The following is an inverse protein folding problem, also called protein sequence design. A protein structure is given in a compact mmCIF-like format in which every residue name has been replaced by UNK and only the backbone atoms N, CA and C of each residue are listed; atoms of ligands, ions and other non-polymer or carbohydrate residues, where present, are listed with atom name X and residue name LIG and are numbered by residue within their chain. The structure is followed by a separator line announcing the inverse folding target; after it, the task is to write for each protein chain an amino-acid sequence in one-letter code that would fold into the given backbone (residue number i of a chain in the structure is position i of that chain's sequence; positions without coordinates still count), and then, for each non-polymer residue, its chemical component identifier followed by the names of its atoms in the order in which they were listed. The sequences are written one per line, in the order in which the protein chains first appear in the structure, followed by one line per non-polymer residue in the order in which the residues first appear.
data_IF_248671783656
#
_entry.id   IF_248671783656
#
_cell.length_a   1.000
_cell.length_b   1.000
_cell.length_c   1.000
_cell.angle_alpha   90.00
_cell.angle_beta   90.00
_cell.angle_gamma   90.00
#
_symmetry.space_group_name_H-M   'P 1'
#
loop_
_entity.id
_entity.type
_entity.pdbx_description
1 polymer ?
#
# COMPACT_ATOMS: atom_id res chain seq x y z
N UNK A 1 -5.48 -23.32 -16.36
CA UNK A 1 -5.61 -22.07 -17.02
C UNK A 1 -4.63 -20.99 -17.81
N UNK A 2 -4.53 -20.61 -19.14
CA UNK A 2 -3.22 -19.78 -19.27
C UNK A 2 -3.43 -18.58 -18.61
N UNK A 3 -2.46 -18.46 -18.25
CA UNK A 3 -1.98 -16.98 -18.04
C UNK A 3 -2.52 -15.97 -18.92
N UNK A 4 -3.09 -15.56 -18.88
CA UNK A 4 -3.40 -13.94 -19.39
C UNK A 4 -2.45 -13.46 -20.37
N UNK A 5 -1.91 -13.54 -21.52
CA UNK A 5 -0.58 -12.64 -21.53
C UNK A 5 -1.20 -11.35 -21.44
N UNK A 6 -0.11 -10.58 -20.98
CA UNK A 6 -0.07 -9.37 -20.59
C UNK A 6 0.81 -8.67 -21.73
N UNK A 7 -0.05 -7.72 -22.29
CA UNK A 7 0.67 -6.91 -23.74
C UNK A 7 2.26 -6.12 -23.28
N UNK A 8 3.26 -6.87 -23.25
CA UNK A 8 4.36 -6.16 -22.75
C UNK A 8 4.46 -4.69 -23.16
N UNK A 9 4.31 -4.33 -24.52
CA UNK A 9 4.47 -3.45 -25.28
C UNK A 9 3.32 -2.33 -24.14
N UNK A 10 2.05 -2.53 -23.93
CA UNK A 10 1.42 -1.64 -22.82
C UNK A 10 1.67 -1.41 -21.74
N UNK A 11 2.48 -2.35 -21.31
CA UNK A 11 2.93 -2.59 -19.99
C UNK A 11 4.39 -1.50 -19.88
N UNK A 12 4.86 -1.34 -20.58
CA UNK A 12 6.53 -0.88 -20.83
C UNK A 12 5.67 0.66 -21.28
N UNK A 13 4.26 0.92 -21.64
CA UNK A 13 4.07 1.85 -21.92
C UNK A 13 3.35 2.81 -20.38
N UNK A 14 2.92 2.19 -20.00
CA UNK A 14 2.44 2.23 -18.09
C UNK A 14 4.08 2.95 -17.53
N UNK A 15 4.90 2.17 -17.74
CA UNK A 15 6.27 2.79 -17.03
C UNK A 15 7.04 3.63 -17.44
N UNK A 16 6.64 4.06 -18.31
CA UNK A 16 6.88 5.52 -19.15
C UNK A 16 6.27 6.57 -19.00
N UNK A 17 5.17 5.93 -18.95
CA UNK A 17 3.93 7.48 -18.58
C UNK A 17 4.31 8.32 -17.63
N UNK A 18 4.77 9.60 -18.42
CA UNK A 18 5.27 11.01 -17.66
C UNK A 18 3.74 11.99 -17.40
N UNK A 19 3.65 12.71 -16.10
CA UNK A 19 2.31 13.29 -16.23
C UNK A 19 2.84 14.71 -16.56
N UNK A 20 2.08 15.36 -17.58
CA UNK A 20 1.96 16.60 -18.15
C UNK A 20 2.13 17.76 -17.09
N UNK A 21 3.00 18.79 -17.15
CA UNK A 21 3.66 19.63 -16.10
C UNK A 21 2.37 20.90 -15.32
N UNK A 22 1.10 20.87 -16.48
CA UNK A 22 0.01 21.75 -16.04
C UNK A 22 -1.32 21.40 -15.58
N UNK A 23 -0.64 20.81 -14.26
CA UNK A 23 -1.58 19.78 -12.77
C UNK A 23 -2.26 21.01 -12.07
N UNK A 24 -3.30 21.60 -11.71
CA UNK A 24 -3.62 22.32 -11.14
C UNK A 24 -2.52 21.90 -9.83
N UNK A 25 -3.02 23.16 -9.17
CA UNK A 25 -2.23 23.24 -7.47
C UNK A 25 -2.87 22.48 -6.53
N UNK A 26 -1.72 21.01 -5.91
CA UNK A 26 -2.46 20.94 -5.10
C UNK A 26 -3.04 21.51 -3.53
N UNK A 27 -4.09 20.74 -3.17
CA UNK A 27 -4.67 21.54 -1.99
C UNK A 27 -4.94 20.34 -1.15
N UNK A 28 -4.33 20.67 0.22
CA UNK A 28 -4.75 20.11 1.69
C UNK A 28 -6.41 20.26 1.37
N UNK A 29 -7.29 18.82 1.39
CA UNK A 29 -8.45 18.85 1.71
C UNK A 29 -9.09 18.37 2.89
N UNK A 30 -8.22 17.55 3.58
CA UNK A 30 -8.50 17.32 5.18
C UNK A 30 -6.78 16.59 5.94
N UNK A 31 -6.78 16.98 7.00
CA UNK A 31 -5.64 16.77 7.87
C UNK A 31 -6.12 15.75 8.66
N UNK A 32 -5.96 14.72 8.45
CA UNK A 32 -6.33 13.58 9.30
C UNK A 32 -6.12 13.47 10.65
N UNK A 33 -5.06 14.49 11.31
CA UNK A 33 -4.65 14.52 12.42
C UNK A 33 -6.07 15.00 13.65
N UNK A 34 -6.64 16.02 13.17
CA UNK A 34 -7.86 16.26 13.24
C UNK A 34 -8.93 15.38 13.90
N UNK A 35 -8.74 13.81 13.04
CA UNK A 35 -9.09 12.60 13.86
C UNK A 35 -8.64 11.79 14.63
N UNK A 36 -7.37 12.50 14.80
CA UNK A 36 -6.43 11.20 15.60
C UNK A 36 -5.68 10.70 14.76
N UNK A 37 -6.00 10.65 13.51
CA UNK A 37 -4.97 9.71 12.81
C UNK A 37 -3.84 10.02 11.78
N UNK A 38 -2.79 9.43 11.64
CA UNK A 38 -1.46 9.92 10.48
C UNK A 38 -1.85 10.34 9.05
N UNK A 39 -1.77 11.09 8.71
CA UNK A 39 -1.93 11.14 7.08
C UNK A 39 -2.80 13.06 6.50
N UNK A 40 -3.51 12.81 5.67
CA UNK A 40 -3.65 13.45 4.83
C UNK A 40 -5.08 13.25 3.53
N UNK A 41 -5.81 13.86 3.19
CA UNK A 41 -6.65 14.06 2.24
C UNK A 41 -6.28 15.45 0.63
N UNK A 42 -5.38 14.72 -0.07
CA UNK A 42 -5.30 16.52 -0.83
C UNK A 42 -5.88 16.41 -2.27
N UNK A 43 -6.41 17.46 -3.28
CA UNK A 43 -7.08 17.13 -3.68
C UNK A 43 -6.40 17.88 -4.93
N UNK A 44 -6.54 17.55 -6.06
CA UNK A 44 -5.66 18.03 -7.54
C UNK A 44 -4.30 17.53 -7.60
N UNK A 45 -4.34 16.42 -7.38
CA UNK A 45 -3.08 15.75 -7.14
C UNK A 45 -2.46 15.24 -8.87
N UNK A 46 -3.73 14.84 -9.43
CA UNK A 46 -3.73 14.62 -11.27
C UNK A 46 -5.17 15.91 -11.30
N UNK A 47 -4.34 15.78 -12.57
CA UNK A 47 -5.78 16.45 -13.45
C UNK A 47 -6.71 15.19 -14.08
N UNK A 48 -7.75 15.47 -14.50
CA UNK A 48 -8.93 14.44 -15.16
C UNK A 48 -8.53 13.93 -15.97
N UNK A 49 -7.60 14.15 -17.50
CA UNK A 49 -6.83 13.91 -18.42
C UNK A 49 -5.90 13.04 -17.94
N UNK A 50 -5.09 13.46 -16.80
CA UNK A 50 -4.21 11.89 -16.36
C UNK A 50 -4.55 11.07 -16.08
N UNK A 51 -6.06 11.31 -15.45
CA UNK A 51 -6.32 10.39 -14.33
C UNK A 51 -6.90 9.32 -16.28
N UNK A 52 -7.55 10.03 -16.74
CA UNK A 52 -7.78 9.06 -17.84
C UNK A 52 -7.16 8.44 -18.35
N UNK A 53 -6.00 8.83 -18.91
CA UNK A 53 -4.55 8.27 -19.48
C UNK A 53 -4.17 7.25 -19.02
N UNK A 54 -4.12 7.24 -17.43
CA UNK A 54 -4.05 6.17 -16.43
C UNK A 54 -5.24 4.59 -16.81
N UNK A 55 -6.14 5.38 -16.52
CA UNK A 55 -7.31 4.24 -16.77
C UNK A 55 -7.00 3.80 -18.26
N UNK A 56 -7.64 4.79 -19.24
CA UNK A 56 -7.13 4.23 -20.69
C UNK A 56 -6.05 3.23 -21.00
N UNK A 57 -4.76 3.70 -20.56
CA UNK A 57 -3.44 2.58 -20.72
C UNK A 57 -4.05 1.83 -20.38
N UNK A 58 -4.25 1.38 -18.67
CA UNK A 58 -4.16 -0.08 -17.67
C UNK A 58 -5.08 -1.20 -18.82
N UNK A 59 -6.54 -0.46 -19.25
CA UNK A 59 -7.64 -1.09 -19.89
C UNK A 59 -6.88 -1.75 -20.67
N UNK A 60 -6.38 -0.84 -21.85
CA UNK A 60 -5.90 -1.06 -22.85
C UNK A 60 -4.58 -1.99 -22.97
N UNK A 61 -4.02 -2.04 -21.68
CA UNK A 61 -2.65 -3.02 -21.65
C UNK A 61 -3.48 -4.62 -21.37
N UNK A 62 -4.87 -4.82 -21.12
CA UNK A 62 -5.92 -5.48 -20.30
C UNK A 62 -4.89 -6.18 -19.58
N UNK A 63 -4.36 -6.11 -18.43
CA UNK A 63 -3.15 -5.73 -17.13
C UNK A 63 -3.95 -6.29 -16.07
N UNK A 64 -6.03 -6.40 -15.82
CA UNK A 64 -6.11 -6.62 -14.57
C UNK A 64 -6.26 -8.24 -14.73
N UNK A 65 -6.12 -8.77 -13.56
CA UNK A 65 -6.55 -9.45 -12.80
C UNK A 65 -7.06 -9.82 -11.65
N UNK A 66 -7.78 -10.53 -11.22
CA UNK A 66 -8.48 -10.88 -9.81
C UNK A 66 -7.30 -10.75 -8.93
N UNK A 67 -7.11 -9.77 -7.77
CA UNK A 67 -6.05 -9.81 -7.12
C UNK A 67 -5.21 -10.77 -6.20
N UNK A 68 -6.15 -11.95 -6.11
CA UNK A 68 -4.81 -13.10 -6.06
C UNK A 68 -5.04 -14.32 -6.47
N UNK A 69 -3.11 -14.59 -7.26
CA UNK A 69 -2.97 -15.06 -8.44
C UNK A 69 -3.56 -16.79 -7.90
N UNK A 70 -3.95 -17.41 -6.99
CA UNK A 70 -4.82 -18.43 -7.15
C UNK A 70 -5.79 -18.17 -7.80
N UNK A 71 -6.68 -17.12 -7.94
CA UNK A 71 -8.05 -16.75 -8.54
C UNK A 71 -8.90 -16.95 -7.48
N UNK A 72 -9.79 -16.30 -8.20
CA UNK A 72 -11.58 -15.76 -7.22
C UNK A 72 -12.48 -17.07 -6.48
N UNK A 73 -12.16 -17.06 -5.69
CA UNK A 73 -13.35 -17.69 -4.52
C UNK A 73 -14.36 -17.15 -3.75
N UNK A 74 -15.36 -17.68 -3.12
CA UNK A 74 -16.32 -17.14 -2.19
C UNK A 74 -16.27 -16.54 -0.85
N UNK A 75 -14.77 -16.80 -0.48
CA UNK A 75 -14.24 -16.57 0.77
C UNK A 75 -13.00 -15.21 0.68
N UNK A 76 -12.10 -15.68 -0.74
CA UNK A 76 -11.40 -14.27 -1.24
C UNK A 76 -11.98 -13.08 -1.90
N UNK A 77 -13.77 -13.29 -2.26
CA UNK A 77 -14.21 -12.07 -2.85
C UNK A 77 -15.13 -11.77 -1.90
N UNK A 78 -15.43 -12.04 -0.83
CA UNK A 78 -15.99 -11.52 0.62
C UNK A 78 -14.97 -10.80 1.41
N UNK A 79 -13.53 -10.94 1.51
CA UNK A 79 -12.97 -10.35 1.98
C UNK A 79 -12.04 -9.12 0.86
N UNK A 80 -11.97 -9.50 -0.09
CA UNK A 80 -11.77 -8.43 -1.25
C UNK A 80 -12.32 -8.45 -2.69
N UNK A 81 -13.23 -8.37 -3.29
CA UNK A 81 -13.95 -7.80 -4.90
C UNK A 81 -13.16 -7.05 -5.78
N UNK A 82 -12.29 -7.29 -6.07
CA UNK A 82 -11.42 -6.33 -6.49
C UNK A 82 -10.39 -7.06 -8.02
N UNK A 83 -10.24 -6.49 -9.11
CA UNK A 83 -9.16 -6.90 -10.11
C UNK A 83 -7.77 -6.01 -9.73
N UNK A 84 -6.64 -6.36 -10.43
CA UNK A 84 -5.59 -5.15 -9.95
C UNK A 84 -4.30 -5.34 -11.18
N UNK A 85 -4.01 -4.55 -11.57
CA UNK A 85 -3.06 -4.03 -12.65
C UNK A 85 -1.76 -3.78 -11.48
N UNK A 86 -0.73 -4.65 -12.06
CA UNK A 86 0.78 -4.20 -11.21
C UNK A 86 1.28 -4.09 -12.52
N UNK A 87 2.36 -2.43 -12.30
CA UNK A 87 3.23 -2.52 -13.03
C UNK A 87 4.55 -1.83 -12.65
N UNK A 88 5.71 -1.37 -12.73
CA UNK A 88 6.57 -0.36 -12.02
C UNK A 88 6.60 0.91 -13.05
N UNK A 89 6.26 1.61 -12.25
CA UNK A 89 6.45 3.03 -12.51
C UNK A 89 7.17 4.35 -12.28
N UNK A 90 8.35 4.19 -12.28
CA UNK A 90 9.24 5.04 -11.97
C UNK A 90 9.33 6.03 -12.36
N UNK A 91 8.68 6.89 -13.65
CA UNK A 91 8.36 7.97 -13.98
C UNK A 91 7.32 8.41 -13.84
N UNK A 92 6.13 7.96 -13.50
CA UNK A 92 5.10 8.61 -13.13
C UNK A 92 5.37 8.69 -11.48
N UNK A 93 5.94 7.50 -10.74
CA UNK A 93 6.66 8.01 -9.38
C UNK A 93 7.23 9.41 -9.00
N UNK A 94 8.32 9.58 -9.74
CA UNK A 94 9.39 11.12 -10.62
C UNK A 94 7.99 12.06 -10.77
N UNK A 95 7.29 11.85 -11.54
CA UNK A 95 5.90 13.44 -11.58
C UNK A 95 4.82 13.17 -10.58
N UNK A 96 4.89 12.00 -10.02
CA UNK A 96 3.72 12.59 -8.89
C UNK A 96 3.82 12.90 -7.68
N UNK A 97 5.82 12.40 -7.24
CA UNK A 97 6.27 13.29 -5.95
C UNK A 97 6.07 14.11 -5.61
N UNK A 98 6.73 15.09 -6.67
CA UNK A 98 6.82 16.71 -5.81
C UNK A 98 5.42 17.22 -6.07
N UNK A 99 4.36 16.65 -6.49
CA UNK A 99 2.78 17.10 -6.28
C UNK A 99 2.98 17.00 -5.16
N UNK A 100 3.34 15.56 -4.34
CA UNK A 100 2.80 14.67 -2.99
C UNK A 100 3.76 15.10 -1.58
N UNK A 101 5.28 15.57 -2.16
CA UNK A 101 6.15 15.68 -1.35
C UNK A 101 5.89 16.67 0.20
N UNK A 102 4.85 18.07 -0.28
CA UNK A 102 4.76 18.86 0.55
C UNK A 102 3.48 18.67 1.56
N UNK A 103 2.82 17.35 1.47
CA UNK A 103 1.68 17.12 2.40
C UNK A 103 2.00 15.87 3.11
N UNK A 104 3.19 15.21 2.82
CA UNK A 104 3.43 13.96 3.15
C UNK A 104 4.86 14.69 4.82
N UNK A 105 4.95 13.78 5.67
CA UNK A 105 5.85 13.66 7.00
C UNK A 105 6.90 13.64 6.48
N UNK A 106 7.58 14.93 6.10
CA UNK A 106 8.93 14.76 5.69
C UNK A 106 10.23 14.05 6.28
N UNK A 107 10.09 14.01 7.96
CA UNK A 107 10.40 12.86 8.77
C UNK A 107 9.17 12.37 9.68
N UNK A 108 9.99 11.03 10.14
CA UNK A 108 9.01 10.41 11.33
C UNK A 108 9.35 9.69 11.78
N UNK A 109 9.05 9.36 13.36
CA UNK A 109 10.10 9.46 14.56
C UNK A 109 9.14 8.16 15.19
N UNK A 110 9.75 6.42 15.01
CA UNK A 110 8.70 5.85 15.42
C UNK A 110 9.56 5.56 16.88
N UNK A 111 8.88 4.97 17.77
CA UNK A 111 9.67 4.86 19.00
C UNK A 111 10.21 3.37 19.14
N UNK A 112 11.00 3.30 19.53
CA UNK A 112 11.84 2.08 19.70
C UNK A 112 11.71 0.69 21.16
N UNK A 113 10.77 1.54 21.36
CA UNK A 113 10.39 0.77 22.90
C UNK A 113 8.62 -0.12 22.23
N UNK A 114 8.65 -0.88 22.86
CA UNK A 114 7.41 -1.61 22.16
C UNK A 114 6.11 -1.61 23.16
N UNK A 115 6.34 -0.64 24.47
CA UNK A 115 4.81 0.03 24.82
C UNK A 115 4.73 1.65 24.61
N UNK A 116 5.49 1.76 23.74
CA UNK A 116 5.36 2.88 22.93
C UNK A 116 4.71 3.14 21.59
N UNK A 117 5.32 1.73 20.94
CA UNK A 117 5.43 1.28 19.60
C UNK A 117 4.10 1.61 18.79
N UNK A 118 4.16 2.04 17.83
CA UNK A 118 2.73 2.26 16.69
C UNK A 118 3.44 1.57 15.69
N UNK A 119 3.89 0.34 15.81
CA UNK A 119 4.75 -0.31 15.15
C UNK A 119 4.65 -1.64 15.28
N UNK A 120 4.79 -3.12 14.29
CA UNK A 120 4.68 -4.22 14.38
C UNK A 120 6.02 -4.82 14.89
N UNK A 121 7.53 -4.46 14.98
CA UNK A 121 8.72 -4.45 15.02
C UNK A 121 9.15 -3.57 15.51
N UNK A 122 9.55 -2.97 16.56
CA UNK A 122 9.88 -1.70 17.43
C UNK A 122 11.64 -1.77 17.39
N UNK A 123 12.14 -2.91 17.51
CA UNK A 123 13.18 -3.00 17.20
C UNK A 123 13.75 -2.72 15.35
N UNK A 124 13.08 -3.45 14.75
CA UNK A 124 13.51 -3.12 13.48
C UNK A 124 12.83 -1.79 12.70
N UNK A 125 11.62 -1.31 13.33
CA UNK A 125 10.60 0.04 12.94
C UNK A 125 11.65 1.37 13.84
N UNK A 126 11.86 1.16 14.86
CA UNK A 126 12.36 2.89 15.85
C UNK A 126 13.76 3.08 15.06
N UNK A 127 12.90 4.64 15.03
CA UNK A 127 14.18 5.23 14.99
C UNK A 127 13.58 6.70 13.79
N UNK A 128 14.82 7.11 13.82
CA UNK A 128 14.40 8.13 12.69
C UNK A 128 14.10 8.07 11.29
N UNK A 129 13.56 8.68 10.52
CA UNK A 129 13.12 8.37 9.00
C UNK A 129 12.55 9.43 8.27
N UNK A 130 13.43 9.25 7.31
CA UNK A 130 13.36 10.42 6.30
C UNK A 130 12.59 10.20 5.08
N UNK A 131 11.22 10.70 4.47
CA UNK A 131 11.03 10.53 3.26
C UNK A 131 11.85 10.98 2.02
N UNK A 132 11.50 9.72 0.79
CA UNK A 132 12.75 9.69 0.06
C UNK A 132 12.13 9.77 -1.37
N UNK A 133 10.47 9.31 -1.65
CA UNK A 133 10.17 9.41 -2.80
C UNK A 133 8.63 8.00 -2.54
N UNK A 134 8.20 8.08 -3.29
CA UNK A 134 7.45 6.90 -4.04
C UNK A 134 7.47 5.24 -4.17
N UNK A 135 7.36 4.53 -3.64
CA UNK A 135 7.19 3.29 -4.12
C UNK A 135 6.65 3.08 -5.92
N UNK A 136 8.06 2.73 -6.49
CA UNK A 136 7.78 2.33 -8.17
C UNK A 136 6.98 1.01 -8.67
N UNK A 137 6.85 0.24 -7.45
CA UNK A 137 6.18 -0.66 -7.68
C UNK A 137 4.26 -0.48 -7.40
N UNK A 138 4.14 0.11 -8.81
CA UNK A 138 2.34 0.45 -8.74
C UNK A 138 1.19 -0.58 -8.45
N UNK A 139 -0.23 -0.40 -7.93
CA UNK A 139 -0.67 -1.38 -8.37
C UNK A 139 -2.28 -0.82 -8.48
N UNK A 140 -2.34 -0.38 -9.96
CA UNK A 140 -4.07 -0.22 -9.96
C UNK A 140 -5.09 -0.82 -9.90
N UNK A 141 -6.01 -0.49 -9.03
CA UNK A 141 -7.02 -1.00 -8.65
C UNK A 141 -8.10 -0.75 -9.36
N UNK A 142 -9.42 -1.53 -9.88
CA UNK A 142 -10.62 -1.72 -10.54
C UNK A 142 -11.64 -2.32 -9.64
N UNK A 143 -12.55 -1.59 -9.26
CA UNK A 143 -13.39 -2.05 -8.60
C UNK A 143 -15.01 -1.57 -9.06
N UNK A 144 -15.67 -2.92 -10.07
CA UNK A 144 -16.90 -2.74 -10.22
C UNK A 144 -18.31 -2.74 -9.33
N UNK A 145 -19.10 -2.80 -9.76
CA UNK A 145 -20.61 -2.86 -9.05
C UNK A 145 -20.37 -3.86 -7.57
N UNK A 146 -20.61 -3.56 -6.93
CA UNK A 146 -20.55 -4.37 -5.47
C UNK A 146 -18.90 -4.58 -5.11
N UNK A 147 -18.12 -3.97 -5.84
CA UNK A 147 -16.81 -4.04 -5.29
C UNK A 147 -16.01 -3.66 -4.09
N UNK A 148 -15.30 -4.21 -3.23
CA UNK A 148 -15.05 -3.84 -1.93
C UNK A 148 -13.66 -4.53 -1.33
N UNK A 149 -13.42 -3.67 -0.70
CA UNK A 149 -12.25 -4.76 0.94
C UNK A 149 -12.51 -4.37 1.77
N UNK A 150 -12.79 -5.47 2.38
CA UNK A 150 -12.76 -5.81 3.95
C UNK A 150 -11.85 -4.77 5.11
N UNK A 151 -12.26 -4.21 6.15
CA UNK A 151 -11.49 -3.71 7.36
C UNK A 151 -9.77 -4.33 7.12
N UNK A 152 -8.73 -3.85 7.23
CA UNK A 152 -7.66 -3.90 6.76
C UNK A 152 -6.59 -3.21 7.07
N UNK A 153 -5.41 -3.25 7.56
CA UNK A 153 -4.30 -2.45 7.70
C UNK A 153 -3.37 -2.66 6.98
N UNK A 154 -2.38 -1.95 5.70
CA UNK A 154 -1.74 -2.46 5.05
C UNK A 154 -0.10 -2.98 5.36
N UNK A 155 0.06 -3.54 4.54
CA UNK A 155 1.81 -4.34 4.76
C UNK A 155 2.55 -2.85 4.03
N UNK A 156 3.58 -3.41 4.86
CA UNK A 156 4.57 -2.40 4.40
C UNK A 156 5.68 -3.00 3.30
N UNK A 157 6.35 -1.96 2.07
CA UNK A 157 7.76 -2.75 1.42
C UNK A 157 8.84 -2.85 2.36
N UNK A 158 9.65 -3.08 2.57
CA UNK A 158 10.78 -3.45 3.04
C UNK A 158 11.97 -3.66 2.04
N UNK A 159 12.68 -2.55 1.95
CA UNK A 159 13.83 -2.80 0.74
C UNK A 159 15.16 -3.43 1.41
N UNK A 160 15.52 -2.54 2.68
CA UNK A 160 16.29 -3.05 3.69
C UNK A 160 16.29 -2.54 4.66
N UNK A 161 17.04 -2.60 5.69
CA UNK A 161 16.78 -1.87 7.02
C UNK A 161 16.63 -0.47 7.09
N UNK A 162 17.76 0.05 6.16
CA UNK A 162 17.32 1.52 6.45
C UNK A 162 16.40 2.28 5.04
N UNK A 163 15.61 0.87 4.41
CA UNK A 163 15.12 1.68 3.42
C UNK A 163 13.29 1.10 3.75
N UNK A 164 12.29 1.56 3.77
CA UNK A 164 10.90 1.21 3.72
C UNK A 164 9.70 1.91 3.32
N UNK A 165 9.03 1.61 3.38
CA UNK A 165 7.58 2.31 3.16
C UNK A 165 6.78 2.60 4.45
N UNK A 166 6.37 3.68 5.09
CA UNK A 166 5.75 3.87 6.03
C UNK A 166 4.06 4.38 6.14
N UNK A 167 3.66 4.92 4.91
CA UNK A 167 2.23 5.41 4.36
C UNK A 167 2.35 4.74 3.02
N UNK A 168 0.64 4.72 2.80
CA UNK A 168 0.04 4.27 1.19
C UNK A 168 -0.42 5.70 1.35
N UNK A 169 0.16 5.46 -0.14
CA UNK A 169 -0.85 6.77 -1.00
C UNK A 169 -1.83 5.69 -1.82
N UNK A 170 -3.16 6.47 -1.82
CA UNK A 170 -3.96 6.17 -2.86
C UNK A 170 -4.54 7.71 -3.57
N UNK A 171 -4.47 7.51 -4.80
CA UNK A 171 -4.70 8.44 -5.60
C UNK A 171 -5.80 7.42 -6.71
N UNK A 172 -7.14 8.51 -6.25
CA UNK A 172 -8.51 7.92 -7.24
C UNK A 172 -8.52 8.34 -8.76
N UNK A 173 -8.53 7.77 -9.77
CA UNK A 173 -8.79 7.98 -10.77
C UNK A 173 -9.81 8.88 -11.34
N UNK A 174 -11.11 8.37 -10.90
CA UNK A 174 -12.46 8.72 -11.45
C UNK A 174 -13.12 9.14 -10.07
N UNK A 175 -14.33 9.88 -10.24
CA UNK A 175 -15.06 10.44 -9.81
C UNK A 175 -16.48 9.18 -9.89
N UNK A 176 -16.74 8.56 -8.02
CA UNK A 176 -17.88 7.74 -7.92
C UNK A 176 -18.69 7.73 -7.74
N UNK A 177 -19.96 8.22 -8.52
CA UNK A 177 -21.58 8.35 -8.18
C UNK A 177 -22.10 8.14 -6.69
N UNK A 178 -21.99 6.55 -6.28
CA UNK A 178 -22.50 6.23 -5.34
C UNK A 178 -21.52 4.66 -4.89
N UNK A 179 -21.20 5.35 -3.27
CA UNK A 179 -20.38 3.73 -2.78
C UNK A 179 -19.05 4.48 -3.08
N UNK A 180 -17.97 3.15 -2.61
CA UNK A 180 -16.82 3.61 -3.31
C UNK A 180 -15.92 4.14 -2.25
N UNK A 181 -16.27 4.60 -1.48
CA UNK A 181 -15.53 5.73 -0.47
C UNK A 181 -13.95 4.15 0.56
N UNK A 182 -13.58 5.44 0.33
CA UNK A 182 -11.98 4.80 1.59
C UNK A 182 -12.53 5.28 2.73
N UNK A 183 -13.13 3.78 3.75
CA UNK A 183 -13.48 4.71 5.01
C UNK A 183 -12.24 4.35 6.33
N UNK A 184 -11.54 5.08 7.01
CA UNK A 184 -10.80 5.02 7.70
C UNK A 184 -11.53 4.53 8.97
N UNK A 185 -10.74 3.32 10.15
CA UNK A 185 -11.67 3.01 11.44
C UNK A 185 -10.90 3.44 12.40
N UNK A 186 -11.33 3.40 13.68
CA UNK A 186 -11.27 3.50 15.23
C UNK A 186 -10.85 2.38 15.04
N UNK A 187 -9.31 2.85 15.70
CA UNK A 187 -8.30 1.81 16.20
C UNK A 187 -9.53 0.74 17.61
N UNK A 188 -10.28 1.81 18.39
CA UNK A 188 -11.02 1.19 19.69
C UNK A 188 -11.95 0.06 19.49
N UNK A 189 -12.51 0.22 18.38
CA UNK A 189 -13.45 -0.85 17.24
C UNK A 189 -12.58 -1.49 16.51
N UNK A 190 -11.15 -2.14 16.91
CA UNK A 190 -10.71 -3.16 15.76
C UNK A 190 -11.31 -4.23 15.59
N UNK A 191 -11.77 -4.38 16.90
CA UNK A 191 -12.27 -6.23 17.33
C UNK A 191 -13.42 -6.61 16.60
N UNK A 192 -14.67 -5.43 16.70
CA UNK A 192 -15.81 -5.17 16.46
C UNK A 192 -15.95 -4.51 14.78
N UNK A 193 -15.06 -4.23 14.01
CA UNK A 193 -14.60 -3.40 13.04
C UNK A 193 -15.23 -4.24 11.69
N UNK A 194 -15.69 -5.66 11.47
CA UNK A 194 -15.86 -6.32 10.30
C UNK A 194 -17.36 -6.70 10.59
N UNK A 195 -18.43 -6.21 9.65
CA UNK A 195 -19.46 -7.10 9.64
C UNK A 195 -19.94 -7.97 8.02
N UNK A 196 -20.65 -8.85 8.09
CA UNK A 196 -20.79 -9.24 6.48
C UNK A 196 -22.27 -8.62 6.59
N UNK A 197 -22.06 -8.10 5.24
CA UNK A 197 -23.42 -7.89 4.23
C UNK A 197 -24.37 -9.09 4.36
N UNK A 198 -25.51 -9.05 4.75
CA UNK A 198 -26.57 -9.91 4.29
C UNK A 198 -27.04 -10.60 3.14
N UNK A 199 -26.62 -9.36 2.04
CA UNK A 199 -27.46 -9.99 0.99
C UNK A 199 -25.99 -10.30 -0.28
N UNK A 200 -24.82 -10.05 -0.15
CA UNK A 200 -24.12 -9.78 -0.87
C UNK A 200 -23.20 -10.85 0.04
N UNK A 201 -22.53 -11.21 1.18
CA UNK A 201 -21.91 -11.66 1.74
C UNK A 201 -20.46 -10.96 2.31
N UNK A 202 -20.29 -9.60 1.41
CA UNK A 202 -19.42 -9.09 1.70
C UNK A 202 -18.87 -8.73 2.81
N UNK A 203 -17.21 -8.79 3.18
CA UNK A 203 -16.93 -8.47 4.35
C UNK A 203 -16.36 -6.78 4.62
N UNK A 204 -17.68 -6.33 5.26
CA UNK A 204 -17.76 -4.71 5.34
C UNK A 204 -17.56 -4.17 6.55
N UNK A 205 -16.98 -2.14 6.66
CA UNK A 205 -16.89 -1.74 7.63
C UNK A 205 -18.19 -1.65 8.56
N UNK A 206 -17.93 -1.95 9.80
CA UNK A 206 -19.36 -1.76 11.26
C UNK A 206 -19.42 -0.46 10.82
N UNK A 207 -20.43 0.02 10.57
CA UNK A 207 -21.01 1.19 10.81
C UNK A 207 -20.01 2.39 11.93
N UNK A 208 -20.02 1.67 13.23
CA UNK A 208 -19.55 1.81 14.38
C UNK A 208 -18.16 2.41 14.40
N UNK A 209 -17.17 1.60 13.57
CA UNK A 209 -15.78 1.54 13.25
C UNK A 209 -15.23 3.06 13.06
N UNK A 210 -16.62 3.16 11.56
CA UNK A 210 -16.44 4.54 10.45
C UNK A 210 -16.27 6.06 11.10
N UNK A 211 -14.47 6.35 11.35
CA UNK A 211 -14.06 7.36 11.70
C UNK A 211 -14.60 8.60 10.59
N UNK A 212 -13.74 8.30 9.18
CA UNK A 212 -14.32 8.86 8.30
C UNK A 212 -14.32 8.16 6.93
N UNK A 213 -15.33 9.03 5.82
CA UNK A 213 -15.29 8.19 4.73
C UNK A 213 -14.89 9.38 3.56
N UNK A 214 -13.65 8.84 3.00
CA UNK A 214 -12.87 9.66 1.98
C UNK A 214 -13.68 8.80 0.46
N UNK A 215 -14.39 10.14 -0.11
CA UNK A 215 -15.20 9.85 -1.31
C UNK A 215 -14.18 9.96 -2.35
N UNK A 216 -14.10 9.09 -3.71
CA UNK A 216 -13.25 8.45 -4.37
C UNK A 216 -13.92 10.42 -5.35
N UNK A 217 -12.57 10.97 -5.92
CA UNK A 217 -12.62 11.90 -6.68
C UNK A 217 -11.52 12.36 -7.67
N UNK A 218 -11.32 12.24 -8.80
CA UNK A 218 -10.54 11.87 -9.98
C UNK A 218 -9.79 12.96 -9.64
N UNK A 219 -8.14 12.15 -9.43
CA UNK A 219 -7.15 13.41 -8.77
C UNK A 219 -6.82 13.18 -7.55
N UNK A 220 -7.79 13.21 -6.48
CA UNK A 220 -7.96 13.00 -5.27
C UNK A 220 -6.80 12.43 -5.11
N UNK A 221 -5.91 12.86 -3.91
CA UNK A 221 -4.76 11.44 -3.02
C UNK A 221 -5.39 11.11 -1.79
N UNK A 222 -5.57 10.18 -1.45
CA UNK A 222 -5.72 9.86 0.23
C UNK A 222 -3.82 9.25 0.98
N UNK A 223 -3.85 9.92 1.96
CA UNK A 223 -1.83 9.87 2.17
C UNK A 223 -2.24 9.27 3.82
N UNK A 224 -2.17 7.96 4.31
CA UNK A 224 -1.98 7.67 5.60
C UNK A 224 -1.03 6.84 5.57
N UNK A 225 -0.88 6.45 7.48
CA UNK A 225 -0.40 5.43 8.00
C UNK A 225 -0.54 4.00 7.94
N UNK A 226 0.38 2.95 7.52
CA UNK A 226 0.32 1.43 6.92
C UNK A 226 -0.62 0.69 7.96
N UNK A 227 -0.46 1.38 9.64
CA UNK A 227 -1.50 0.47 10.60
C UNK A 227 -2.43 1.14 10.51
N UNK A 228 -2.88 2.05 10.16
CA UNK A 228 -4.35 2.94 10.02
C UNK A 228 -5.54 1.57 9.50
N UNK A 229 -6.39 1.22 10.27
CA UNK A 229 -7.34 0.40 10.30
C UNK A 229 -8.73 1.27 8.85
N UNK A 230 -8.80 0.42 7.73
CA UNK A 230 -9.20 1.15 6.91
C UNK A 230 -10.14 0.31 6.35
N UNK A 231 -11.15 0.12 4.76
CA UNK A 231 -12.08 -0.36 4.41
C UNK A 231 -12.32 -0.11 2.92
N UNK A 232 -12.13 -0.31 2.12
CA UNK A 232 -13.35 0.10 0.44
C UNK A 232 -14.49 -0.37 0.96
N UNK A 233 -15.33 0.63 0.65
CA UNK A 233 -16.84 0.72 0.83
C UNK A 233 -17.25 0.00 -0.20
N UNK A 234 -18.28 -0.58 -0.67
CA UNK A 234 -19.31 -1.13 -1.80
C UNK A 234 -19.59 0.13 -2.76
N UNK A 235 -18.98 -0.67 -4.06
CA UNK A 235 -19.00 0.58 -5.06
C UNK A 235 -20.40 0.26 -5.51
N UNK A 236 -21.42 1.22 -5.94
CA UNK A 236 -22.77 1.15 -6.17
C UNK A 236 -22.95 0.53 -7.31
N UNK A 237 -24.33 0.56 -7.82
CA UNK A 237 -25.00 -0.16 -8.85
C UNK A 237 -24.68 0.86 -10.33
N UNK A 238 -23.49 0.19 -11.38
CA UNK A 238 -23.42 1.01 -12.74
C UNK A 238 -22.33 2.10 -12.47
N UNK A 239 -21.70 1.41 -11.55
CA UNK A 239 -20.73 2.48 -10.97
C UNK A 239 -19.27 1.61 -11.06
N UNK A 240 -18.45 2.27 -11.56
CA UNK A 240 -16.76 1.35 -11.24
C UNK A 240 -15.67 2.51 -10.84
N UNK A 241 -14.53 2.51 -9.71
CA UNK A 241 -13.99 3.02 -8.82
C UNK A 241 -12.62 2.59 -9.30
N UNK A 242 -11.73 3.22 -9.91
CA UNK A 242 -10.01 3.33 -10.17
C UNK A 242 -9.47 3.95 -9.26
N UNK A 243 -8.35 3.03 -8.96
CA UNK A 243 -7.47 4.06 -8.05
C UNK A 243 -6.05 3.53 -8.02
N UNK A 244 -4.68 4.20 -8.05
CA UNK A 244 -3.83 4.02 -8.36
C UNK A 244 -3.24 3.73 -6.51
N UNK A 245 -2.73 2.60 -6.47
CA UNK A 245 -1.80 2.26 -4.95
C UNK A 245 -0.40 2.49 -4.78
N UNK A 246 0.29 3.68 -4.11
CA UNK A 246 1.96 3.29 -4.04
C UNK A 246 2.15 3.21 -2.15
N UNK A 247 2.81 3.52 -2.36
CA UNK A 247 3.77 4.19 -0.27
C UNK A 247 4.88 4.65 -0.74
N UNK A 248 4.67 5.31 0.32
CA UNK A 248 6.15 6.79 0.49
C UNK A 248 6.94 5.81 1.08
N UNK A 249 8.29 6.12 -0.05
CA UNK A 249 9.07 5.41 0.78
C UNK A 249 9.93 6.34 2.08
N UNK A 250 10.46 5.41 2.64
CA UNK A 250 11.38 6.70 4.03
C UNK A 250 13.29 5.78 3.77
N UNK A 251 13.81 6.49 4.34
CA UNK A 251 15.25 6.37 4.90
C UNK A 251 15.84 6.38 6.35
N UNK A 252 16.06 5.54 6.71
CA UNK A 252 16.66 5.64 8.39
C UNK A 252 17.67 6.87 8.44
N UNK A 253 17.67 7.87 9.41
CA UNK A 253 18.85 8.62 9.86
C UNK A 253 18.67 8.65 11.23
N UNK A 254 20.47 8.10 11.98
CA UNK A 254 21.17 7.53 11.31
C UNK A 254 21.06 6.60 10.51
N UNK A 255 21.72 5.83 9.61
CA UNK A 255 21.44 4.05 8.81
C UNK A 255 21.90 3.39 9.62
N UNK A 256 20.98 2.10 10.18
CA UNK A 256 21.97 1.36 10.94
C UNK A 256 22.31 -0.20 9.96
N UNK A 257 23.45 -0.70 10.90
CA UNK A 257 23.52 -2.35 9.92
C UNK A 257 24.22 -2.22 8.83
N UNK A 258 24.93 -1.40 8.26
CA UNK A 258 25.39 -0.71 7.32
C UNK A 258 27.13 -1.43 6.45
N UNK A 259 27.49 -2.58 7.40
CA UNK A 259 28.47 -3.69 7.52
C UNK A 259 28.15 -4.45 6.40
N UNK A 260 29.14 -4.35 5.48
CA UNK A 260 29.01 -5.77 4.36
C UNK A 260 28.34 -7.47 5.13
N UNK A 261 28.71 -8.05 6.34
CA UNK A 261 28.57 -8.72 7.11
C UNK A 261 26.73 -8.65 7.45
N UNK A 262 26.53 -7.38 7.77
CA UNK A 262 25.40 -7.25 8.17
C UNK A 262 24.09 -7.26 7.22
N UNK A 263 24.62 -6.64 5.83
CA UNK A 263 23.92 -6.36 4.80
C UNK A 263 23.59 -7.90 4.39
N UNK A 264 24.55 -8.56 3.86
CA UNK A 264 24.37 -10.15 3.68
C UNK A 264 23.52 -10.67 4.65
N UNK A 265 23.76 -11.01 5.87
CA UNK A 265 22.83 -11.42 6.80
C UNK A 265 21.25 -11.21 6.83
N UNK A 266 20.98 -10.12 6.35
CA UNK A 266 19.47 -9.64 6.29
C UNK A 266 19.04 -9.98 4.51
N UNK A 267 19.84 -10.23 3.42
CA UNK A 267 19.68 -10.66 2.66
C UNK A 267 19.47 -12.21 2.79
N UNK A 268 19.98 -13.24 3.36
CA UNK A 268 20.24 -14.02 3.61
C UNK A 268 18.80 -14.68 4.72
N UNK A 269 18.83 -13.73 5.47
CA UNK A 269 17.10 -13.90 6.36
C UNK A 269 16.08 -13.72 5.14
N UNK A 270 15.92 -12.64 4.45
CA UNK A 270 15.14 -12.49 3.65
C UNK A 270 14.83 -13.63 2.46
N UNK A 271 15.87 -14.36 2.04
CA UNK A 271 15.75 -15.91 1.39
C UNK A 271 15.36 -16.55 2.37
N UNK A 272 15.56 -16.83 3.30
CA UNK A 272 14.70 -17.73 4.48
C UNK A 272 13.43 -17.56 4.58
N UNK A 273 13.09 -16.42 4.96
CA UNK A 273 11.70 -16.36 4.57
C UNK A 273 10.71 -16.59 3.67
N UNK A 274 11.18 -15.93 2.44
CA UNK A 274 10.53 -16.66 1.09
C UNK A 274 10.54 -17.78 0.99
N UNK A 275 11.64 -18.71 1.55
CA UNK A 275 11.45 -20.35 1.48
C UNK A 275 10.18 -20.68 2.25
N UNK A 276 10.31 -20.35 3.67
CA UNK A 276 9.29 -20.96 4.65
C UNK A 276 7.60 -20.39 3.99
N UNK A 277 7.80 -19.02 3.57
CA UNK A 277 6.76 -18.48 2.66
C UNK A 277 5.86 -19.17 1.90
N UNK A 278 7.00 -20.02 1.11
CA UNK A 278 6.60 -21.03 -0.37
C UNK A 278 6.41 -22.45 0.49
N UNK A 279 6.53 -22.70 1.65
CA UNK A 279 6.14 -24.17 2.54
C UNK A 279 7.41 -24.92 2.80
N UNK A 280 8.53 -24.27 2.38
CA UNK A 280 9.76 -25.08 2.47
C UNK A 280 10.55 -24.72 3.51
N UNK A 281 9.97 -24.87 5.04
CA UNK A 281 10.79 -24.79 5.88
C UNK A 281 11.97 -25.48 6.11
N UNK A 282 12.47 -26.54 5.65
CA UNK A 282 13.43 -27.18 5.93
C UNK A 282 14.71 -26.61 4.83
N UNK A 283 14.31 -26.35 3.37
CA UNK A 283 15.46 -25.30 3.14
C UNK A 283 15.69 -23.90 3.60
N UNK A 284 14.78 -23.09 4.51
CA UNK A 284 14.93 -22.47 5.07
C UNK A 284 15.57 -22.09 6.49
N UNK A 285 15.10 -23.50 7.01
CA UNK A 285 16.68 -23.59 8.19
C UNK A 285 17.87 -23.09 8.07
N UNK A 286 19.03 -23.70 7.37
CA UNK A 286 20.37 -23.23 7.14
C UNK A 286 20.51 -21.94 6.93
N UNK A 287 19.19 -21.33 6.15
CA UNK A 287 20.18 -19.70 6.21
C UNK A 287 19.33 -19.10 7.39
N UNK A 288 18.45 -19.67 8.37
CA UNK A 288 18.41 -19.00 9.82
C UNK A 288 19.77 -19.11 10.16
N UNK A 289 19.81 -20.37 9.99
CA UNK A 289 21.45 -20.63 11.00
C UNK A 289 22.78 -19.47 10.45
N UNK A 290 22.65 -19.69 9.30
CA UNK A 290 24.08 -18.77 8.49
C UNK A 290 23.54 -17.65 8.59
N UNK A 291 22.21 -16.65 8.93
CA UNK A 291 22.44 -15.26 9.33
C UNK A 291 23.05 -14.81 11.04
N UNK A 292 22.81 -15.81 11.76
CA UNK A 292 23.48 -15.45 13.31
C UNK A 292 25.40 -15.41 13.11
N UNK A 293 25.88 -16.30 12.23
CA UNK A 293 27.17 -16.59 11.76
C UNK A 293 27.76 -15.39 10.78
N UNK A 294 26.57 -14.91 10.19
CA UNK A 294 27.04 -13.27 9.76
C UNK A 294 26.58 -12.31 10.57
N UNK A 295 26.04 -12.28 10.63
CA UNK A 295 25.89 -10.93 12.02
C UNK A 295 24.83 -11.62 13.74
N UNK A 296 26.28 -11.64 14.32
CA UNK A 296 25.19 -11.70 15.93
C UNK A 296 23.97 -10.58 16.01
N UNK A 297 24.26 -9.30 15.67
CA UNK A 297 22.96 -8.28 15.63
C UNK A 297 22.16 -8.63 15.26
N UNK A 298 22.34 -8.40 13.91
CA UNK A 298 20.69 -9.03 12.60
C UNK A 298 19.99 -10.03 13.28
N UNK A 299 20.73 -11.52 13.60
CA UNK A 299 20.00 -12.27 14.54
C UNK A 299 19.54 -12.18 15.78
N UNK A 300 20.14 -11.15 16.60
CA UNK A 300 19.15 -10.99 17.49
C UNK A 300 18.25 -9.98 17.27
N UNK A 301 18.00 -9.47 16.63
CA UNK A 301 16.77 -8.03 15.85
C UNK A 301 15.74 -9.02 15.39
N UNK A 302 16.16 -10.22 14.75
CA UNK A 302 15.28 -10.68 14.27
C UNK A 302 14.66 -11.99 15.16
N UNK A 303 15.35 -11.98 16.30
CA UNK A 303 15.33 -13.41 17.28
C UNK A 303 15.30 -14.68 17.12
N UNK A 304 16.40 -14.48 16.24
CA UNK A 304 17.19 -16.10 15.87
C UNK A 304 17.81 -16.55 16.25
N UNK A 305 18.36 -15.91 18.03
CA UNK A 305 19.02 -16.35 18.99
C UNK A 305 18.26 -16.55 20.11
#
# INVERSE_FOLDING_TARGET
MAAKVRDKELIDALSSLALDGDAPSPTLSLDLTTLGLDGCVVDNILTAAECAQIIETTERANGFSFWDPEGADAKKRSHRNADTCEFSGATLCASLWPRLQPFVAARWSLAADASEARCHEPELEGGEWVATGLNEHLLVNRYGAGGHFAPHADGSTVVDFNRRSLFTVLVYLNDVAEGGATQLLSEEERECAIVHDPLSGAAVASAKAVLHAVAPRAGRALVYWHQTMHAGAPVGAGCAKYCVRSDVMYERVPPRLTAPNERRAFETYQEALALEAAGDAMAALPLYMRVGKLSAEVARVFRLV
#
